data_IF_628291669183
#
_entry.id   IF_628291669183
#
_cell.length_a   1.000
_cell.length_b   1.000
_cell.length_c   1.000
_cell.angle_alpha   90.00
_cell.angle_beta   90.00
_cell.angle_gamma   90.00
#
_symmetry.space_group_name_H-M   'P 1'
#
loop_
_entity.id
_entity.type
_entity.pdbx_description
1 polymer ?
#
# COMPACT_ATOMS: atom_id res chain seq x y z
N UNK A 1 -27.26 0.19 -23.55
CA UNK A 1 -25.78 -0.42 -22.30
C UNK A 1 -26.02 0.89 -21.90
N UNK A 2 -26.38 1.03 -20.60
CA UNK A 2 -25.84 2.54 -19.83
C UNK A 2 -24.37 1.54 -19.01
N UNK A 3 -23.15 2.00 -19.85
CA UNK A 3 -21.53 1.88 -19.12
C UNK A 3 -21.85 2.70 -17.87
N UNK A 4 -22.07 2.24 -16.81
CA UNK A 4 -22.51 2.88 -15.10
C UNK A 4 -20.96 2.82 -14.86
N UNK A 5 -20.36 3.61 -15.45
CA UNK A 5 -19.31 4.26 -14.68
C UNK A 5 -19.46 4.48 -13.03
N UNK A 6 -18.98 3.63 -12.77
CA UNK A 6 -18.78 4.37 -11.10
C UNK A 6 -18.26 5.67 -10.81
N UNK A 7 -19.14 6.70 -10.64
CA UNK A 7 -18.54 8.08 -10.09
C UNK A 7 -17.42 7.79 -8.95
N UNK A 8 -16.15 7.71 -8.84
CA UNK A 8 -15.23 7.36 -7.53
C UNK A 8 -15.39 8.64 -7.09
N UNK A 9 -15.54 8.36 -5.72
CA UNK A 9 -15.89 9.32 -4.72
C UNK A 9 -14.53 10.01 -4.49
N UNK A 10 -14.37 10.68 -4.67
CA UNK A 10 -12.77 11.52 -4.73
C UNK A 10 -12.75 12.23 -3.11
N UNK A 11 -13.66 12.00 -2.38
CA UNK A 11 -13.08 12.04 -0.80
C UNK A 11 -12.97 10.91 -0.22
N UNK A 12 -13.56 9.80 -0.45
CA UNK A 12 -12.77 8.78 -0.23
C UNK A 12 -11.31 8.28 -0.63
N UNK A 13 -11.29 8.55 -2.30
CA UNK A 13 -9.90 8.46 -2.86
C UNK A 13 -8.55 9.14 -2.38
N UNK A 14 -8.99 10.49 -2.16
CA UNK A 14 -8.12 10.96 -1.15
C UNK A 14 -7.90 11.01 0.29
N UNK A 15 -8.84 10.04 1.20
CA UNK A 15 -8.64 8.88 2.30
C UNK A 15 -8.09 8.14 2.19
N UNK A 16 -8.20 7.08 1.01
CA UNK A 16 -7.16 5.95 0.91
C UNK A 16 -5.75 6.70 0.31
N UNK A 17 -5.74 7.39 -0.47
CA UNK A 17 -4.56 7.94 -0.58
C UNK A 17 -3.47 8.10 0.47
N UNK A 18 -4.29 8.94 1.52
CA UNK A 18 -3.74 9.29 2.69
C UNK A 18 -3.75 8.42 3.79
N UNK A 19 -4.53 7.00 3.75
CA UNK A 19 -3.89 5.58 4.37
C UNK A 19 -2.65 4.94 4.15
N UNK A 20 -2.48 5.00 2.22
CA UNK A 20 -1.03 4.67 1.62
C UNK A 20 -0.29 5.09 1.89
N UNK A 21 0.01 6.71 2.16
CA UNK A 21 1.40 6.99 2.63
C UNK A 21 1.61 6.51 4.32
N UNK A 22 0.63 6.32 4.92
CA UNK A 22 0.96 5.99 6.67
C UNK A 22 1.42 4.98 6.34
N UNK A 23 0.91 3.98 5.53
CA UNK A 23 1.25 2.25 5.48
C UNK A 23 2.55 2.33 5.26
N UNK A 24 2.74 3.06 4.11
CA UNK A 24 4.35 3.55 3.68
C UNK A 24 5.52 3.47 4.27
N UNK A 25 5.10 4.21 5.15
CA UNK A 25 5.93 4.90 6.39
C UNK A 25 5.97 3.77 7.12
N UNK A 26 5.14 3.53 7.91
CA UNK A 26 5.21 2.15 8.49
C UNK A 26 5.91 0.91 8.04
N UNK A 27 5.73 0.84 7.05
CA UNK A 27 6.65 -0.10 6.33
C UNK A 27 8.00 0.08 6.05
N UNK A 28 8.43 1.54 5.85
CA UNK A 28 9.77 1.47 6.22
C UNK A 28 10.51 1.34 7.44
N UNK A 29 9.80 2.16 8.52
CA UNK A 29 9.83 1.99 9.74
C UNK A 29 10.24 0.71 10.42
N UNK A 30 9.58 -0.26 9.69
CA UNK A 30 9.30 -2.24 9.56
C UNK A 30 10.38 -2.97 9.19
N UNK A 31 10.77 -1.85 7.80
CA UNK A 31 11.99 -2.41 7.14
C UNK A 31 13.17 -2.22 7.61
N UNK A 32 13.16 -0.84 8.17
CA UNK A 32 14.58 -0.68 8.91
C UNK A 32 14.71 -1.36 10.35
N UNK A 33 13.61 -1.53 11.03
CA UNK A 33 13.54 -2.54 12.28
C UNK A 33 14.13 -4.06 11.83
N UNK A 34 13.76 -4.56 10.90
CA UNK A 34 13.72 -5.83 10.58
C UNK A 34 15.27 -6.03 10.09
N UNK A 35 15.86 -4.84 9.15
CA UNK A 35 17.35 -5.10 8.95
C UNK A 35 18.60 -5.02 10.18
N UNK A 36 18.21 -3.78 11.41
CA UNK A 36 18.54 -3.90 12.47
C UNK A 36 18.38 -5.01 13.51
N UNK A 37 17.18 -6.00 13.41
CA UNK A 37 17.08 -7.01 14.55
C UNK A 37 17.67 -8.45 13.41
N UNK A 38 17.86 -7.94 12.42
CA UNK A 38 18.36 -9.52 11.39
C UNK A 38 17.60 -10.51 11.46
N UNK A 39 17.22 -11.62 11.57
CA UNK A 39 16.65 -12.83 10.98
C UNK A 39 16.41 -13.83 12.40
N UNK A 40 15.93 -13.17 13.44
CA UNK A 40 15.53 -13.39 15.30
C UNK A 40 14.70 -14.36 15.47
N UNK A 41 13.96 -14.93 14.51
CA UNK A 41 13.34 -16.28 14.18
C UNK A 41 12.79 -16.60 13.36
N UNK A 42 13.25 -17.82 12.57
CA UNK A 42 13.62 -18.83 11.60
C UNK A 42 11.68 -18.86 11.46
N UNK A 43 10.71 -18.94 12.80
CA UNK A 43 9.28 -19.10 12.23
C UNK A 43 8.87 -17.95 11.58
N UNK A 44 9.12 -16.85 11.74
CA UNK A 44 8.82 -16.01 10.88
C UNK A 44 9.60 -15.00 9.73
N UNK A 45 9.21 -15.41 9.00
CA UNK A 45 9.79 -14.89 7.45
C UNK A 45 9.99 -13.59 7.07
N UNK A 46 9.69 -12.45 8.40
CA UNK A 46 9.81 -11.42 8.49
C UNK A 46 10.47 -10.23 6.77
N UNK A 47 11.05 -10.94 6.14
CA UNK A 47 11.64 -10.48 5.00
C UNK A 47 10.54 -10.41 3.99
N UNK A 48 9.95 -11.65 3.92
CA UNK A 48 9.00 -12.18 2.98
C UNK A 48 7.91 -11.26 2.86
N UNK A 49 7.35 -11.32 4.95
CA UNK A 49 6.24 -11.08 4.59
C UNK A 49 6.38 -9.24 4.18
N UNK A 50 7.40 -8.79 4.81
CA UNK A 50 7.68 -6.97 4.39
C UNK A 50 7.51 -6.78 2.93
N UNK A 51 8.19 -7.57 2.34
CA UNK A 51 8.37 -7.71 0.56
C UNK A 51 7.14 -7.86 -0.21
N UNK A 52 5.93 -8.95 0.58
CA UNK A 52 4.65 -9.05 0.54
C UNK A 52 3.66 -7.86 0.42
N UNK A 53 3.85 -6.57 1.41
CA UNK A 53 3.31 -5.75 2.38
C UNK A 53 3.69 -4.43 0.70
N UNK A 54 5.12 -4.86 0.89
CA UNK A 54 5.64 -3.17 0.03
C UNK A 54 4.88 -3.32 -1.26
N UNK A 55 4.54 -4.54 -2.32
CA UNK A 55 3.91 -4.65 -3.24
C UNK A 55 2.34 -4.44 -3.31
N UNK A 56 1.74 -5.06 -2.35
CA UNK A 56 0.34 -4.57 -1.87
C UNK A 56 0.04 -3.17 -1.74
N UNK A 57 1.13 -2.41 -0.70
CA UNK A 57 0.89 -0.57 -1.27
C UNK A 57 1.21 -0.23 -2.68
N UNK A 58 2.31 -0.54 -3.21
CA UNK A 58 2.49 -0.14 -4.50
C UNK A 58 1.62 -0.04 -5.34
N UNK A 59 0.91 -1.43 -5.52
CA UNK A 59 -0.36 -2.08 -6.48
C UNK A 59 -1.80 -0.84 -5.90
N UNK A 60 -1.63 -0.53 -4.84
CA UNK A 60 -3.10 0.18 -4.34
C UNK A 60 -2.62 1.47 -4.78
N UNK A 61 -1.21 2.18 -4.53
CA UNK A 61 -0.91 3.60 -5.47
C UNK A 61 -0.88 3.62 -6.63
N UNK A 62 -1.17 2.66 -7.26
CA UNK A 62 -1.03 2.58 -8.55
C UNK A 62 -2.60 2.41 -9.12
N UNK A 63 -3.29 1.90 -8.41
CA UNK A 63 -5.03 2.02 -8.68
C UNK A 63 -5.25 3.31 -8.12
N UNK A 64 -4.80 3.92 -7.23
CA UNK A 64 -5.39 5.22 -6.46
C UNK A 64 -4.99 6.40 -7.86
N UNK A 65 -3.45 5.99 -8.67
CA UNK A 65 -3.59 7.11 -9.60
C UNK A 65 -4.35 6.73 -10.48
N UNK A 66 -4.37 5.44 -11.49
CA UNK A 66 -5.52 5.01 -12.37
C UNK A 66 -6.95 5.91 -12.52
N UNK A 67 -7.39 6.03 -10.76
CA UNK A 67 -8.49 6.20 -10.69
C UNK A 67 -8.81 8.10 -10.72
N UNK A 68 -7.43 8.79 -10.90
CA UNK A 68 -7.68 10.19 -10.73
C UNK A 68 -7.22 10.31 -12.36
N UNK A 69 -7.30 9.59 -13.02
CA UNK A 69 -7.01 9.50 -14.20
C UNK A 69 -8.28 9.73 -15.48
N UNK A 70 -9.00 8.45 -15.06
CA UNK A 70 -10.53 8.49 -15.49
C UNK A 70 -11.43 9.48 -15.41
N UNK A 71 -11.20 10.67 -15.12
CA UNK A 71 -11.35 11.96 -15.67
C UNK A 71 -12.25 12.31 -16.63
#
# INVERSE_FOLDING_TARGET
>A
MESGGRDVDQGELERLASALRLAGSALEEALEAAENLGNFDHRFDVPRALGGAQRLIGNCEEAVAAAREVR
#
